data_IF_312854638556
#
_entry.id   IF_312854638556
#
_cell.length_a   1.000
_cell.length_b   1.000
_cell.length_c   1.000
_cell.angle_alpha   90.00
_cell.angle_beta   90.00
_cell.angle_gamma   90.00
#
_symmetry.space_group_name_H-M   'P 1'
#
loop_
_entity.id
_entity.type
_entity.pdbx_description
1 polymer ?
#
# COMPACT_ATOMS: atom_id res chain seq x y z
N UNK A 1 -9.13 -2.60 -9.57
CA UNK A 1 -10.24 -1.58 -9.50
C UNK A 1 -9.34 -1.06 -8.11
N UNK A 2 -8.69 0.50 -8.36
CA UNK A 2 -8.35 1.23 -7.53
C UNK A 2 -9.53 2.49 -6.79
N UNK A 3 -9.93 2.42 -5.66
CA UNK A 3 -10.56 3.15 -4.95
C UNK A 3 -9.49 4.04 -3.94
N UNK A 4 -9.73 5.18 -3.71
CA UNK A 4 -8.98 6.10 -2.86
C UNK A 4 -10.08 7.08 -2.51
N UNK A 5 -10.34 6.87 -0.88
CA UNK A 5 -11.19 7.55 0.16
C UNK A 5 -11.03 8.91 -0.28
N UNK A 6 -12.41 9.41 0.28
CA UNK A 6 -12.15 10.78 0.21
C UNK A 6 -11.73 11.55 1.95
N UNK A 7 -10.92 12.74 0.98
CA UNK A 7 -9.97 13.33 2.60
C UNK A 7 -8.62 12.39 2.62
N UNK A 8 -8.48 11.50 1.19
CA UNK A 8 -7.11 11.02 1.23
C UNK A 8 -6.11 12.02 0.58
N UNK A 9 -4.94 12.14 0.95
CA UNK A 9 -4.11 13.23 0.11
C UNK A 9 -3.57 12.03 -1.53
N UNK A 10 -3.23 13.15 -2.29
CA UNK A 10 -3.51 12.89 -3.76
C UNK A 10 -2.17 11.80 -4.18
N UNK A 11 -1.04 11.98 -3.04
CA UNK A 11 0.08 11.33 -3.35
C UNK A 11 -0.35 9.47 -3.31
N UNK A 12 -1.42 9.19 -2.77
CA UNK A 12 -1.97 8.03 -2.48
C UNK A 12 -2.49 7.29 -4.03
N UNK A 13 -2.97 8.44 -4.95
CA UNK A 13 -3.30 7.51 -5.79
C UNK A 13 -2.30 7.45 -6.82
N UNK A 14 -1.32 8.53 -6.90
CA UNK A 14 -0.36 8.35 -7.70
C UNK A 14 0.85 7.35 -7.34
N UNK A 15 1.24 6.57 -6.20
CA UNK A 15 1.61 5.85 -5.59
C UNK A 15 1.13 4.12 -5.92
N UNK A 16 0.10 4.32 -5.55
CA UNK A 16 -0.80 3.22 -6.15
C UNK A 16 -1.34 2.36 -7.06
N UNK A 17 -1.57 3.60 -8.03
CA UNK A 17 -1.54 3.66 -9.12
C UNK A 17 -0.42 2.72 -10.07
N UNK A 18 0.52 3.68 -9.85
CA UNK A 18 1.93 3.47 -9.91
C UNK A 18 2.02 1.93 -9.61
N UNK A 19 1.69 1.08 -8.63
CA UNK A 19 2.19 0.08 -7.98
C UNK A 19 1.63 -1.31 -8.62
N UNK A 20 0.13 -0.63 -8.69
CA UNK A 20 -0.96 -1.72 -9.44
C UNK A 20 -0.64 -2.17 -10.58
N UNK A 21 0.08 -1.05 -11.44
CA UNK A 21 0.42 -1.20 -13.19
C UNK A 21 1.89 -1.96 -12.97
N UNK A 22 2.82 -1.97 -12.13
CA UNK A 22 3.65 -2.64 -12.48
C UNK A 22 3.65 -3.70 -11.79
N UNK A 23 2.87 -4.05 -10.63
CA UNK A 23 3.13 -5.41 -10.00
C UNK A 23 1.73 -6.33 -9.67
N UNK A 24 0.66 -5.65 -10.04
CA UNK A 24 -0.82 -6.32 -9.67
C UNK A 24 -1.39 -6.49 -11.25
N UNK A 25 -0.90 -6.19 -12.23
CA UNK A 25 -2.04 -5.84 -13.34
C UNK A 25 -2.38 -7.48 -13.95
N UNK A 26 -1.76 -8.45 -12.90
CA UNK A 26 -1.92 -9.75 -13.88
C UNK A 26 -3.15 -10.48 -12.65
N UNK A 27 -3.43 -9.51 -11.70
CA UNK A 27 -4.25 -9.85 -10.53
C UNK A 27 -6.04 -9.11 -10.83
N UNK A 28 -7.08 -9.85 -10.48
CA UNK A 28 -8.19 -9.32 -10.73
C UNK A 28 -8.18 -8.58 -9.44
N UNK A 29 -7.85 -7.63 -9.07
CA UNK A 29 -7.94 -7.21 -7.01
C UNK A 29 -8.63 -5.58 -7.06
N UNK A 30 -9.31 -5.51 -6.06
CA UNK A 30 -9.70 -4.24 -5.85
C UNK A 30 -9.27 -3.46 -4.68
N UNK A 31 -8.80 -2.78 -4.78
CA UNK A 31 -7.73 -2.10 -3.45
C UNK A 31 -8.60 -0.56 -3.20
N UNK A 32 -9.07 -0.08 -2.07
CA UNK A 32 -9.34 0.72 -1.58
C UNK A 32 -8.12 1.43 -0.38
N UNK A 33 -7.70 2.56 -0.14
CA UNK A 33 -6.76 3.05 -0.07
C UNK A 33 -7.16 4.67 0.62
N UNK A 34 -7.00 4.23 2.14
CA UNK A 34 -7.25 5.44 3.11
C UNK A 34 -6.71 6.16 3.79
N UNK A 35 -6.39 7.67 4.00
CA UNK A 35 -5.94 8.22 5.19
C UNK A 35 -6.71 8.34 6.42
N UNK A 36 -6.42 8.06 7.78
CA UNK A 36 -6.93 7.86 9.09
C UNK A 36 -5.88 8.02 10.11
N UNK A 37 -6.77 8.50 11.18
CA UNK A 37 -5.50 9.12 12.25
C UNK A 37 -5.91 7.08 13.05
N UNK A 38 -4.56 6.89 12.95
CA UNK A 38 -4.07 5.18 13.50
C UNK A 38 -3.19 5.88 14.72
N UNK A 39 -3.75 6.52 15.32
CA UNK A 39 -3.07 6.86 16.83
C UNK A 39 -2.76 6.07 18.18
N UNK A 40 -4.75 6.03 17.90
CA UNK A 40 -5.16 4.70 18.98
C UNK A 40 -4.17 2.93 18.57
N UNK A 41 -4.39 3.09 17.42
CA UNK A 41 -3.81 1.84 16.85
C UNK A 41 -2.39 1.31 17.08
N UNK A 42 -1.39 2.73 17.02
CA UNK A 42 -0.38 2.16 17.44
C UNK A 42 0.17 1.87 16.15
N UNK A 43 -0.25 1.78 14.88
CA UNK A 43 0.70 1.41 13.36
C UNK A 43 0.44 2.64 12.42
N UNK A 44 1.87 2.47 11.41
CA UNK A 44 1.55 3.96 10.76
C UNK A 44 0.77 3.37 9.59
N UNK A 45 0.38 2.14 9.14
CA UNK A 45 -0.20 1.98 8.55
C UNK A 45 -0.46 0.53 8.72
N UNK A 46 -1.38 -0.24 8.18
CA UNK A 46 -2.16 -1.45 7.84
C UNK A 46 -2.59 -2.23 6.58
N UNK A 47 -2.89 -3.62 6.00
CA UNK A 47 -3.33 -3.70 5.08
C UNK A 47 -4.10 -4.89 5.39
N UNK A 48 -6.09 -4.88 5.58
CA UNK A 48 -6.67 -5.52 5.70
C UNK A 48 -7.38 -6.66 4.23
N UNK A 49 -6.70 -7.46 4.60
CA UNK A 49 -7.51 -8.49 3.64
C UNK A 49 -8.50 -8.59 4.18
N UNK A 50 -9.95 -8.17 2.58
CA UNK A 50 -11.63 -8.09 3.06
C UNK A 50 -12.14 -9.51 2.76
N UNK A 51 -11.36 -10.04 1.39
CA UNK A 51 -11.64 -11.26 0.90
C UNK A 51 -10.63 -11.90 0.02
N UNK A 52 -10.88 -12.77 -1.08
CA UNK A 52 -9.70 -12.48 -1.84
C UNK A 52 -8.86 -12.31 -2.27
N UNK A 53 -9.83 -11.58 -3.09
CA UNK A 53 -8.93 -10.25 -3.83
C UNK A 53 -9.47 -8.78 -3.45
N UNK A 54 -10.18 -8.48 -2.08
CA UNK A 54 -10.15 -7.64 -2.15
C UNK A 54 -9.95 -6.60 -0.36
N UNK A 55 -8.88 -5.39 -0.53
CA UNK A 55 -8.04 -5.48 0.52
C UNK A 55 -8.62 -3.94 0.55
N UNK A 56 -8.03 -3.58 2.07
CA UNK A 56 -8.60 -2.33 2.54
C UNK A 56 -6.57 -1.77 3.27
N UNK A 57 -6.51 -0.63 2.88
CA UNK A 57 -4.74 -0.24 2.91
C UNK A 57 -5.22 0.91 3.70
N UNK A 58 -4.83 1.56 5.11
CA UNK A 58 -5.16 2.58 6.09
C UNK A 58 -3.52 2.86 6.09
N UNK A 59 -3.38 4.71 5.83
CA UNK A 59 -2.23 5.09 6.09
C UNK A 59 -2.45 5.85 7.33
N UNK A 60 -1.42 6.20 8.26
CA UNK A 60 -1.88 7.27 9.43
C UNK A 60 -1.40 8.37 8.84
N UNK A 61 -2.85 9.24 8.51
CA UNK A 61 -3.08 10.59 8.32
C UNK A 61 -1.99 11.65 8.82
N UNK A 62 -1.16 11.23 10.17
CA UNK A 62 -0.06 12.52 10.50
C UNK A 62 1.15 12.05 9.72
N UNK A 63 1.32 10.88 9.00
CA UNK A 63 2.79 10.91 8.32
C UNK A 63 3.24 12.13 7.09
N UNK A 64 4.22 11.93 7.11
CA UNK A 64 4.87 13.11 6.07
C UNK A 64 6.16 12.59 5.43
N UNK A 65 7.07 12.31 5.73
CA UNK A 65 7.98 12.34 5.36
C UNK A 65 8.36 10.00 4.40
N UNK A 66 7.36 9.82 5.70
CA UNK A 66 7.56 8.46 6.24
C UNK A 66 5.94 8.05 5.17
N UNK A 67 5.36 8.71 4.54
CA UNK A 67 4.11 8.07 4.12
C UNK A 67 4.35 7.73 2.45
N UNK A 68 5.06 7.73 1.90
CA UNK A 68 4.96 7.03 0.32
C UNK A 68 5.78 5.52 0.62
N UNK A 69 7.24 5.43 1.41
CA UNK A 69 7.62 3.97 2.30
C UNK A 69 6.61 3.42 2.80
N UNK A 70 5.56 3.63 3.56
CA UNK A 70 4.66 3.05 4.92
C UNK A 70 4.13 2.72 3.62
N UNK A 71 3.06 3.58 2.84
CA UNK A 71 2.03 2.78 1.71
C UNK A 71 2.68 1.72 0.77
N UNK A 72 4.34 2.13 0.25
CA UNK A 72 4.42 0.89 -0.82
C UNK A 72 4.91 -0.45 -0.08
N UNK A 73 5.33 -0.06 1.39
CA UNK A 73 4.94 -1.26 2.18
C UNK A 73 3.53 -2.09 2.76
N UNK A 74 2.31 -1.43 2.59
CA UNK A 74 1.44 -1.80 2.59
C UNK A 74 0.83 -2.63 1.61
N UNK A 75 1.34 -1.80 0.32
CA UNK A 75 1.04 -2.63 -1.19
C UNK A 75 1.49 -3.57 -0.95
N UNK A 76 2.74 -4.00 -1.04
CA UNK A 76 3.68 -4.84 -1.02
C UNK A 76 3.20 -6.38 0.01
N UNK A 77 2.41 -5.71 0.91
CA UNK A 77 1.55 -6.65 1.77
C UNK A 77 0.39 -7.55 0.71
N UNK A 78 -0.51 -6.18 -0.11
CA UNK A 78 -0.94 -7.23 -0.70
C UNK A 78 -0.31 -7.88 -2.19
N UNK A 79 0.50 -7.45 -2.67
CA UNK A 79 1.08 -8.73 -3.17
C UNK A 79 1.83 -9.90 -2.58
N UNK A 80 2.29 -9.80 -1.61
CA UNK A 80 2.10 -11.28 -1.08
C UNK A 80 0.44 -11.88 -0.78
N UNK A 81 -0.41 -11.40 -0.65
CA UNK A 81 -1.54 -12.16 -0.55
C UNK A 81 -1.93 -12.66 -1.65
N UNK A 82 -1.72 -11.99 -2.73
CA UNK A 82 -1.94 -12.80 -3.60
C UNK A 82 -1.27 -13.69 -4.43
N UNK A 83 -0.34 -13.50 -3.94
CA UNK A 83 0.71 -14.74 -4.30
C UNK A 83 0.21 -15.97 -3.70
N UNK A 84 -0.14 -16.04 -2.50
CA UNK A 84 -1.29 -17.00 -1.94
C UNK A 84 -0.03 -16.76 -0.47
N UNK A 85 1.04 -16.27 -0.45
CA UNK A 85 1.59 -15.99 1.01
C UNK A 85 1.14 -15.28 2.39
N UNK A 86 1.38 -15.83 2.94
CA UNK A 86 0.90 -14.68 4.76
C UNK A 86 1.87 -13.46 4.77
N UNK A 87 1.76 -12.74 5.08
CA UNK A 87 2.57 -10.92 5.58
C UNK A 87 3.98 -11.29 5.84
N UNK A 88 4.73 -10.97 5.00
CA UNK A 88 5.98 -11.04 5.89
C UNK A 88 6.68 -9.65 6.19
N UNK A 89 6.74 -9.13 7.36
CA UNK A 89 7.07 -8.11 7.71
C UNK A 89 8.83 -7.56 7.28
N UNK A 90 9.39 -8.81 7.71
CA UNK A 90 10.72 -8.97 7.09
C UNK A 90 11.30 -8.43 5.71
N UNK A 91 10.31 -9.07 4.72
CA UNK A 91 10.46 -9.00 3.36
C UNK A 91 9.99 -7.38 3.05
N UNK A 92 8.58 -7.09 3.60
CA UNK A 92 8.40 -6.03 3.35
C UNK A 92 9.63 -4.42 3.28
N UNK A 93 9.80 -4.77 4.56
CA UNK A 93 10.59 -3.54 5.07
C UNK A 93 12.00 -3.30 3.81
N UNK A 94 12.75 -4.90 3.54
CA UNK A 94 13.24 -5.01 2.27
C UNK A 94 12.97 -4.15 0.88
N UNK A 95 11.47 -4.69 0.74
CA UNK A 95 11.03 -4.24 -0.57
C UNK A 95 10.56 -3.00 -0.60
N UNK A 96 10.41 -2.21 0.71
CA UNK A 96 10.15 -0.68 0.61
C UNK A 96 10.79 -0.29 0.20
N UNK A 97 11.94 -0.11 0.70
CA UNK A 97 13.63 0.45 -0.16
C UNK A 97 13.32 0.53 -1.18
N UNK A 98 13.63 -0.75 -1.77
CA UNK A 98 13.86 -1.08 -3.28
C UNK A 98 12.48 -0.49 -3.88
N UNK A 99 11.13 -0.57 -3.68
CA UNK A 99 10.12 -0.22 -4.57
C UNK A 99 10.62 1.42 -4.18
N UNK A 100 10.29 2.12 -3.31
CA UNK A 100 10.98 3.38 -2.99
C UNK A 100 11.89 3.96 -4.42
N UNK A 101 13.05 3.46 -3.87
CA UNK A 101 13.76 3.78 -5.54
C UNK A 101 13.43 3.92 -6.65
N UNK A 102 12.62 2.84 -6.89
CA UNK A 102 11.84 3.00 -8.13
C UNK A 102 10.90 3.84 -8.80
N UNK A 103 10.09 4.14 -7.62
CA UNK A 103 8.78 4.91 -7.49
C UNK A 103 9.49 6.46 -8.23
N UNK A 104 10.34 6.41 -7.40
CA UNK A 104 11.10 8.13 -7.18
C UNK A 104 11.81 8.10 -8.54
N UNK A 105 12.29 7.26 -9.21
CA UNK A 105 13.39 7.20 -10.41
C UNK A 105 12.69 6.71 -11.18
N UNK A 106 11.10 6.76 -11.55
CA UNK A 106 10.22 6.07 -13.11
C UNK A 106 10.95 7.28 -13.90
N UNK A 107 11.18 6.96 -15.07
CA UNK A 107 11.02 7.86 -15.99
C UNK A 107 11.82 8.98 -15.45
#
# INVERSE_FOLDING_TARGET
MLYIAEGTRETALSVSNWFMKEYLSDYNVFLTVEDRDLSEEGVDGWCIKETANEFLIQIHNGLMYDYIPTLLHELYHVLQHLEGREQDEYEAYCQEVKLLDKYMNKD
#
